data_IF_437808933858
#
_entry.id   IF_437808933858
#
_cell.length_a   1.000
_cell.length_b   1.000
_cell.length_c   1.000
_cell.angle_alpha   90.00
_cell.angle_beta   90.00
_cell.angle_gamma   90.00
#
_symmetry.space_group_name_H-M   'P 1'
#
loop_
_entity.id
_entity.type
_entity.pdbx_description
1 polymer ?
#
# COMPACT_ATOMS: atom_id res chain seq x y z
N UNK A 1 -13.22 -11.38 -31.78
CA UNK A 1 -12.48 -12.15 -32.54
C UNK A 1 -11.36 -11.87 -32.70
N UNK A 2 -10.47 -13.62 -33.05
CA UNK A 2 -9.55 -13.85 -32.68
C UNK A 2 -8.82 -14.84 -31.47
N UNK A 3 -9.75 -15.26 -30.71
CA UNK A 3 -8.98 -16.58 -30.28
C UNK A 3 -8.84 -17.59 -31.62
N UNK A 4 -8.07 -18.57 -31.60
CA UNK A 4 -7.24 -19.72 -32.38
C UNK A 4 -6.50 -19.07 -33.87
N UNK A 5 -5.18 -19.20 -33.01
CA UNK A 5 -4.27 -19.26 -34.29
C UNK A 5 -3.17 -19.93 -33.67
N UNK A 6 -2.81 -20.32 -32.32
CA UNK A 6 -1.63 -21.71 -31.77
C UNK A 6 -2.12 -22.90 -32.04
N UNK A 7 -3.07 -23.15 -32.22
CA UNK A 7 -3.06 -25.20 -32.27
C UNK A 7 -2.94 -25.31 -33.68
N UNK A 8 -2.50 -25.00 -34.53
CA UNK A 8 -2.17 -25.57 -36.29
C UNK A 8 -0.83 -25.59 -36.23
N UNK A 9 0.29 -25.05 -35.76
CA UNK A 9 1.29 -25.25 -36.21
C UNK A 9 2.46 -26.51 -35.16
N UNK A 10 1.36 -26.46 -34.07
CA UNK A 10 2.53 -28.10 -33.50
C UNK A 10 1.90 -29.30 -34.44
N UNK A 11 0.31 -29.77 -34.88
CA UNK A 11 0.24 -30.07 -35.43
C UNK A 11 0.81 -30.64 -36.53
N UNK A 12 1.26 -29.72 -37.84
CA UNK A 12 2.20 -29.98 -38.76
C UNK A 12 3.47 -30.51 -38.45
N UNK A 13 4.28 -30.05 -37.54
CA UNK A 13 5.25 -30.52 -37.32
C UNK A 13 5.43 -32.08 -36.56
N UNK A 14 4.30 -32.41 -35.89
CA UNK A 14 4.30 -34.04 -35.74
C UNK A 14 3.97 -34.46 -36.89
N UNK A 15 3.08 -34.03 -37.92
CA UNK A 15 2.92 -35.15 -39.02
C UNK A 15 4.39 -35.65 -40.44
N UNK A 16 5.22 -34.81 -39.97
CA UNK A 16 6.26 -34.69 -41.17
C UNK A 16 7.27 -35.94 -40.25
N UNK A 17 6.99 -36.08 -39.24
CA UNK A 17 7.88 -37.45 -38.88
C UNK A 17 7.30 -38.56 -39.02
N UNK A 18 5.73 -38.59 -39.72
CA UNK A 18 5.45 -39.83 -39.82
C UNK A 18 5.61 -40.05 -41.32
N UNK A 19 5.88 -39.66 -41.94
CA UNK A 19 6.27 -39.50 -43.63
C UNK A 19 7.88 -39.93 -43.85
N UNK A 20 9.16 -40.21 -43.54
CA UNK A 20 9.89 -40.73 -43.16
C UNK A 20 9.89 -41.87 -43.49
N UNK A 21 8.62 -42.72 -42.63
CA UNK A 21 8.53 -44.06 -42.87
C UNK A 21 8.60 -45.05 -43.55
N UNK A 22 9.30 -44.32 -45.08
CA UNK A 22 9.22 -44.84 -46.46
C UNK A 22 9.74 -45.87 -46.90
N UNK A 23 9.22 -47.59 -46.76
CA UNK A 23 10.12 -47.96 -47.48
C UNK A 23 11.47 -48.66 -47.73
N UNK A 24 12.05 -49.09 -46.40
CA UNK A 24 13.22 -50.10 -47.12
C UNK A 24 12.47 -51.68 -47.35
N UNK A 25 12.26 -51.97 -48.52
CA UNK A 25 11.79 -53.11 -48.87
C UNK A 25 12.89 -53.93 -48.24
N UNK A 26 12.29 -55.11 -47.22
CA UNK A 26 12.85 -56.21 -46.60
C UNK A 26 13.08 -57.34 -47.37
N UNK A 27 14.45 -58.07 -48.07
CA UNK A 27 14.29 -58.68 -49.53
C UNK A 27 13.34 -60.11 -49.07
N UNK A 28 12.73 -60.77 -49.67
CA UNK A 28 12.29 -61.93 -49.47
C UNK A 28 12.88 -62.69 -48.60
N UNK A 29 12.79 -63.26 -47.56
CA UNK A 29 13.53 -64.38 -46.62
C UNK A 29 13.10 -65.25 -47.70
N UNK A 30 14.61 -65.80 -47.48
CA UNK A 30 14.33 -67.76 -47.83
C UNK A 30 14.19 -68.09 -46.60
N UNK A 31 13.25 -69.21 -46.68
CA UNK A 31 13.05 -70.12 -45.42
C UNK A 31 14.54 -70.73 -45.21
N UNK A 32 15.22 -70.43 -44.45
CA UNK A 32 16.66 -71.69 -44.18
C UNK A 32 16.04 -71.99 -43.16
N UNK A 33 14.89 -73.07 -43.43
CA UNK A 33 14.68 -73.78 -42.32
C UNK A 33 15.42 -74.69 -41.68
N UNK A 34 16.07 -74.09 -40.84
CA UNK A 34 17.06 -74.89 -39.72
C UNK A 34 15.85 -74.88 -37.79
N UNK A 35 15.63 -76.13 -37.81
CA UNK A 35 15.10 -75.66 -35.89
C UNK A 35 15.92 -75.64 -34.84
N UNK A 36 15.34 -75.50 -33.74
CA UNK A 36 16.65 -74.64 -32.67
C UNK A 36 17.50 -76.12 -32.21
N UNK A 37 18.38 -75.83 -33.09
CA UNK A 37 19.85 -76.76 -33.00
C UNK A 37 20.51 -75.26 -33.74
N UNK A 38 22.00 -75.68 -33.21
CA UNK A 38 22.90 -74.89 -33.10
C UNK A 38 23.03 -73.86 -34.03
N UNK A 39 22.59 -72.57 -33.94
CA UNK A 39 23.36 -71.13 -34.29
C UNK A 39 24.46 -71.26 -33.82
N UNK A 40 25.44 -71.59 -33.44
CA UNK A 40 27.11 -71.05 -33.30
C UNK A 40 27.04 -69.84 -34.14
N UNK A 41 25.86 -69.22 -34.30
CA UNK A 41 26.43 -67.51 -34.08
C UNK A 41 27.62 -67.48 -33.08
N UNK A 42 28.65 -67.03 -32.77
CA UNK A 42 29.53 -66.38 -31.76
C UNK A 42 28.65 -65.01 -31.26
N UNK A 43 27.62 -64.79 -30.80
CA UNK A 43 27.50 -63.91 -30.29
C UNK A 43 28.02 -63.77 -28.85
N UNK A 44 28.81 -62.90 -29.24
CA UNK A 44 30.18 -63.08 -28.16
C UNK A 44 29.22 -62.14 -27.21
N UNK A 45 28.90 -62.74 -26.29
CA UNK A 45 28.30 -62.56 -24.97
C UNK A 45 28.74 -61.70 -23.68
N UNK A 46 30.45 -61.73 -24.09
CA UNK A 46 31.11 -60.47 -23.21
C UNK A 46 30.89 -59.64 -24.19
N UNK A 47 31.53 -59.62 -25.16
CA UNK A 47 30.86 -58.23 -25.57
C UNK A 47 29.51 -57.46 -25.89
N UNK A 48 28.44 -58.20 -25.58
CA UNK A 48 27.30 -57.75 -24.98
C UNK A 48 26.93 -57.25 -23.98
N UNK A 49 27.61 -57.64 -22.96
CA UNK A 49 27.74 -57.68 -21.47
C UNK A 49 28.76 -56.64 -21.26
N UNK A 50 29.38 -56.53 -21.93
CA UNK A 50 30.63 -55.20 -21.71
C UNK A 50 29.77 -54.21 -22.41
N UNK A 51 28.87 -54.31 -23.61
CA UNK A 51 28.43 -52.97 -24.02
C UNK A 51 27.49 -52.48 -23.28
N UNK A 52 26.64 -53.70 -22.62
CA UNK A 52 25.75 -52.32 -21.49
C UNK A 52 26.44 -52.68 -20.51
N UNK A 53 27.19 -52.68 -19.66
CA UNK A 53 27.90 -51.97 -18.43
C UNK A 53 28.41 -50.80 -18.93
N UNK A 54 28.55 -50.72 -20.28
CA UNK A 54 29.57 -49.35 -20.52
C UNK A 54 27.95 -48.74 -20.92
N UNK A 55 26.74 -48.83 -21.69
CA UNK A 55 25.59 -47.99 -21.39
C UNK A 55 25.10 -47.63 -20.39
N UNK A 56 25.25 -48.40 -19.28
CA UNK A 56 24.52 -48.14 -18.46
C UNK A 56 25.64 -47.42 -17.14
N UNK A 57 26.83 -47.15 -17.36
CA UNK A 57 27.82 -46.32 -17.18
C UNK A 57 27.14 -44.52 -17.65
N UNK A 58 27.48 -44.85 -18.77
CA UNK A 58 27.10 -43.94 -20.03
C UNK A 58 25.46 -43.09 -19.20
N UNK A 59 24.34 -43.87 -19.32
CA UNK A 59 23.49 -43.85 -18.56
C UNK A 59 23.66 -42.79 -16.95
N UNK A 60 24.30 -43.22 -15.92
CA UNK A 60 24.15 -42.54 -15.13
C UNK A 60 25.07 -41.48 -14.92
N UNK A 61 26.33 -41.61 -16.06
CA UNK A 61 26.67 -39.97 -16.31
C UNK A 61 25.82 -39.13 -16.86
N UNK A 62 25.25 -39.39 -17.58
CA UNK A 62 24.13 -38.34 -18.42
C UNK A 62 23.32 -38.61 -17.30
N UNK A 63 23.22 -39.04 -16.57
CA UNK A 63 21.74 -38.54 -15.66
C UNK A 63 22.29 -37.20 -14.45
N UNK A 64 23.69 -37.75 -14.31
CA UNK A 64 24.25 -36.92 -13.15
C UNK A 64 24.55 -35.52 -13.83
N UNK A 65 24.84 -35.75 -15.29
CA UNK A 65 24.84 -33.95 -15.97
C UNK A 65 23.50 -33.26 -16.03
N UNK A 66 22.70 -34.19 -16.23
CA UNK A 66 21.13 -33.98 -16.39
C UNK A 66 20.60 -33.19 -14.60
N UNK A 67 21.14 -33.80 -13.69
CA UNK A 67 20.77 -33.67 -12.09
C UNK A 67 21.49 -32.21 -11.92
N UNK A 68 22.83 -32.04 -12.51
CA UNK A 68 23.43 -30.69 -12.52
C UNK A 68 23.08 -29.60 -13.50
N UNK A 69 22.27 -29.55 -14.60
CA UNK A 69 22.30 -28.74 -15.15
C UNK A 69 20.90 -28.49 -14.74
N UNK A 70 20.22 -29.42 -14.15
CA UNK A 70 18.70 -28.51 -13.39
C UNK A 70 19.10 -28.09 -12.17
N UNK A 71 20.16 -28.20 -11.45
CA UNK A 71 20.38 -27.41 -10.24
C UNK A 71 21.24 -26.20 -10.81
N UNK A 72 21.66 -25.99 -11.99
CA UNK A 72 22.11 -24.70 -12.40
C UNK A 72 21.19 -23.67 -13.01
N UNK A 73 20.03 -24.36 -14.11
CA UNK A 73 19.19 -23.84 -14.57
C UNK A 73 17.99 -23.02 -13.44
N UNK A 74 18.07 -23.64 -12.22
CA UNK A 74 16.80 -23.62 -11.34
C UNK A 74 17.89 -22.18 -10.11
N UNK A 75 19.59 -22.37 -10.41
CA UNK A 75 20.20 -21.15 -9.82
C UNK A 75 20.08 -19.44 -10.62
N UNK A 76 20.12 -20.09 -11.80
CA UNK A 76 20.21 -19.23 -13.04
C UNK A 76 18.69 -17.92 -12.83
N UNK A 77 17.63 -18.99 -12.47
CA UNK A 77 15.94 -18.99 -12.91
C UNK A 77 15.96 -17.80 -11.11
N UNK A 78 16.84 -17.92 -10.24
CA UNK A 78 16.51 -17.22 -9.22
C UNK A 78 17.25 -15.91 -9.44
N UNK A 79 18.38 -16.23 -9.91
CA UNK A 79 19.36 -15.08 -9.87
C UNK A 79 18.76 -14.12 -11.19
N UNK A 80 18.54 -14.01 -11.95
CA UNK A 80 17.16 -13.68 -13.05
C UNK A 80 16.04 -12.76 -12.43
N UNK A 81 15.12 -13.72 -11.65
CA UNK A 81 14.53 -12.82 -10.47
C UNK A 81 14.99 -12.22 -9.78
N UNK A 82 15.54 -11.73 -9.03
CA UNK A 82 16.67 -10.86 -8.30
C UNK A 82 17.14 -9.76 -9.04
N UNK A 83 17.87 -10.13 -9.96
CA UNK A 83 18.05 -8.44 -11.08
C UNK A 83 16.86 -7.99 -11.94
N UNK A 84 16.03 -8.83 -11.69
CA UNK A 84 14.71 -8.29 -12.56
C UNK A 84 13.85 -7.62 -11.28
N UNK A 85 13.88 -7.39 -9.81
CA UNK A 85 13.37 -7.03 -8.56
C UNK A 85 14.25 -5.45 -8.70
N UNK A 86 16.09 -5.70 -8.74
CA UNK A 86 16.48 -5.05 -8.62
C UNK A 86 16.35 -3.61 -9.30
N UNK A 87 15.71 -3.69 -10.74
CA UNK A 87 15.48 -3.25 -11.94
C UNK A 87 14.46 -2.40 -11.86
N UNK A 88 13.28 -3.26 -11.32
CA UNK A 88 12.19 -2.47 -10.82
C UNK A 88 12.07 -1.26 -9.97
N UNK A 89 12.85 -1.84 -8.83
CA UNK A 89 13.24 -0.77 -7.50
C UNK A 89 13.91 0.46 -8.20
N UNK A 90 15.19 -0.04 -8.97
CA UNK A 90 15.95 1.30 -9.47
C UNK A 90 15.03 2.37 -10.92
N UNK A 91 14.32 1.52 -11.80
CA UNK A 91 13.14 2.23 -12.33
C UNK A 91 12.06 3.34 -11.33
N UNK A 92 12.02 2.59 -10.64
CA UNK A 92 10.57 3.34 -9.51
C UNK A 92 11.50 4.66 -8.61
N UNK A 93 12.83 4.31 -8.44
CA UNK A 93 13.45 5.32 -7.70
C UNK A 93 14.10 6.43 -9.17
N UNK A 94 14.32 5.94 -10.25
CA UNK A 94 14.53 6.92 -11.06
C UNK A 94 13.31 7.97 -11.64
N UNK A 95 12.06 7.60 -11.22
CA UNK A 95 10.77 7.91 -11.78
C UNK A 95 10.45 9.14 -10.87
N UNK A 96 10.91 8.79 -9.31
CA UNK A 96 11.17 9.96 -8.18
C UNK A 96 11.58 10.89 -8.70
N UNK A 97 12.95 10.90 -9.29
CA UNK A 97 13.91 11.73 -9.51
C UNK A 97 13.40 13.12 -10.66
N UNK A 98 12.91 12.22 -11.93
CA UNK A 98 11.80 12.45 -13.30
C UNK A 98 10.64 13.17 -13.26
N UNK A 99 10.04 12.44 -12.44
CA UNK A 99 8.57 13.20 -12.33
C UNK A 99 8.13 14.05 -11.91
N UNK A 100 7.35 15.03 -13.14
CA UNK A 100 7.07 16.35 -12.11
C UNK A 100 5.49 15.72 -12.04
N UNK A 101 5.26 14.59 -12.15
CA UNK A 101 3.62 14.21 -11.20
C UNK A 101 3.68 13.35 -10.50
N UNK A 102 2.83 13.01 -9.45
CA UNK A 102 2.98 11.92 -8.46
C UNK A 102 3.86 11.00 -8.97
N UNK A 103 5.17 10.27 -8.08
CA UNK A 103 5.86 9.48 -8.44
C UNK A 103 5.13 8.19 -8.25
N UNK A 104 5.38 6.92 -8.98
CA UNK A 104 5.25 5.59 -8.96
C UNK A 104 6.12 4.89 -7.56
N UNK A 105 5.80 4.41 -6.34
CA UNK A 105 6.28 3.77 -5.56
C UNK A 105 6.58 2.30 -5.38
N UNK A 106 7.47 1.62 -5.65
CA UNK A 106 7.23 -0.15 -5.94
C UNK A 106 8.49 -0.36 -4.75
N UNK A 107 8.29 -1.83 -4.10
CA UNK A 107 9.63 -2.31 -3.89
C UNK A 107 9.05 -3.87 -3.72
N UNK A 108 9.66 -4.86 -3.51
CA UNK A 108 9.62 -6.00 -3.51
C UNK A 108 9.59 -6.67 -1.93
N UNK A 109 10.35 -6.58 -1.03
CA UNK A 109 10.31 -6.34 0.58
C UNK A 109 9.59 -5.54 1.15
N UNK A 110 8.60 -5.91 1.74
CA UNK A 110 7.46 -5.56 1.93
C UNK A 110 6.93 -5.06 3.25
N UNK A 111 8.26 -5.87 3.99
CA UNK A 111 7.83 -5.21 5.67
C UNK A 111 8.53 -3.84 5.74
N UNK A 112 8.13 -3.33 6.88
CA UNK A 112 8.07 -2.02 7.02
C UNK A 112 9.43 -1.36 7.28
N UNK A 113 10.59 -1.69 7.97
CA UNK A 113 11.70 -1.21 7.67
C UNK A 113 12.78 -1.12 6.33
N UNK A 114 12.38 -2.03 5.31
CA UNK A 114 12.29 -1.98 3.91
C UNK A 114 11.56 -1.26 3.52
N UNK A 115 10.08 -0.68 3.73
CA UNK A 115 9.58 0.00 3.39
C UNK A 115 10.25 1.46 3.60
N UNK A 116 10.39 1.79 5.20
CA UNK A 116 11.17 2.97 5.46
C UNK A 116 12.70 3.28 4.84
N UNK A 117 13.64 2.25 4.75
CA UNK A 117 14.48 2.28 3.87
C UNK A 117 14.46 3.04 2.39
N UNK A 118 14.02 2.25 1.59
CA UNK A 118 13.26 2.54 0.65
C UNK A 118 12.59 4.31 0.23
N UNK A 119 11.82 4.66 1.02
CA UNK A 119 11.82 6.08 1.38
C UNK A 119 12.94 7.12 1.95
N UNK A 120 13.55 6.97 2.75
CA UNK A 120 15.15 7.38 3.16
C UNK A 120 16.15 7.42 1.82
N UNK A 121 16.03 6.11 1.31
CA UNK A 121 17.04 6.20 0.53
C UNK A 121 16.51 6.98 -0.79
N UNK A 122 15.22 6.99 -1.29
CA UNK A 122 14.76 7.61 -2.44
C UNK A 122 14.73 9.35 -1.78
N UNK A 123 14.06 9.69 -0.73
CA UNK A 123 14.45 11.15 -0.55
C UNK A 123 16.08 11.87 -0.11
N UNK A 124 17.14 10.59 -0.02
CA UNK A 124 18.49 11.01 -0.19
C UNK A 124 18.63 11.27 -1.85
N UNK A 125 18.32 10.74 -2.55
CA UNK A 125 18.56 10.81 -3.86
C UNK A 125 17.82 12.22 -4.88
N UNK A 126 16.80 13.41 -4.25
CA UNK A 126 16.42 13.90 -4.10
C UNK A 126 16.45 15.27 -3.29
N UNK A 127 17.10 15.08 -2.65
CA UNK A 127 17.45 15.84 -1.43
C UNK A 127 18.46 17.54 -1.64
N UNK A 128 18.95 17.69 -3.05
CA UNK A 128 19.38 18.86 -3.20
C UNK A 128 18.05 19.50 -4.61
N UNK A 129 16.54 19.15 -4.23
CA UNK A 129 16.13 19.41 -5.34
C UNK A 129 14.83 20.21 -4.54
N UNK A 130 14.23 20.56 -5.35
CA UNK A 130 12.71 21.45 -4.38
C UNK A 130 11.85 20.45 -4.30
N UNK A 131 12.12 18.95 -4.83
CA UNK A 131 11.06 17.74 -4.03
C UNK A 131 11.59 17.11 -3.14
N UNK A 132 10.96 16.21 -2.12
CA UNK A 132 11.05 15.99 -1.03
C UNK A 132 10.11 15.01 -1.27
N UNK A 133 10.48 13.85 0.26
CA UNK A 133 9.85 12.67 0.90
C UNK A 133 10.10 13.23 2.23
N UNK A 134 8.70 13.17 2.85
CA UNK A 134 8.80 13.33 4.01
C UNK A 134 8.28 12.35 5.39
N UNK A 135 8.67 10.92 6.00
CA UNK A 135 8.05 10.35 6.71
C UNK A 135 7.43 10.83 8.24
N UNK A 136 6.22 10.89 8.18
CA UNK A 136 5.37 11.30 9.30
C UNK A 136 5.32 10.30 10.25
N UNK A 137 5.01 9.34 10.18
CA UNK A 137 5.06 8.20 10.84
C UNK A 137 5.67 6.68 10.55
N UNK A 138 5.85 5.94 10.93
CA UNK A 138 6.35 4.59 10.87
C UNK A 138 5.93 3.04 12.14
N UNK A 139 4.86 3.42 12.26
CA UNK A 139 3.99 2.44 13.35
C UNK A 139 4.04 1.55 12.73
N UNK A 140 2.42 0.88 13.10
CA UNK A 140 2.24 -0.19 12.45
C UNK A 140 2.13 -0.04 11.02
N UNK A 141 1.90 1.34 10.26
CA UNK A 141 1.96 1.80 8.85
C UNK A 141 3.37 2.48 8.95
N UNK A 142 3.73 2.76 7.15
CA UNK A 142 4.08 4.06 6.87
C UNK A 142 2.97 5.72 6.47
N UNK A 143 2.91 6.56 7.16
CA UNK A 143 2.62 7.31 6.63
C UNK A 143 3.76 8.37 6.17
N UNK A 144 3.42 8.71 5.11
CA UNK A 144 4.73 9.34 4.52
C UNK A 144 4.05 10.81 3.14
N UNK A 145 4.46 11.81 3.31
CA UNK A 145 4.16 12.82 1.95
C UNK A 145 5.59 13.02 1.07
N UNK A 146 4.89 13.15 -0.28
CA UNK A 146 5.78 13.94 -0.92
C UNK A 146 5.76 15.29 -1.23
N UNK A 147 6.86 16.42 -1.43
CA UNK A 147 7.02 17.74 -1.26
C UNK A 147 7.39 17.73 -2.92
N UNK A 148 6.70 18.90 -3.74
CA UNK A 148 7.25 19.19 -4.83
C UNK A 148 6.88 18.73 -6.02
N UNK A 149 6.30 17.73 -5.77
CA UNK A 149 4.73 16.92 -6.79
C UNK A 149 3.56 17.05 -7.57
N UNK A 150 3.87 16.51 -8.47
CA UNK A 150 1.96 17.29 -9.01
C UNK A 150 1.82 18.83 -9.20
N UNK A 151 0.18 18.83 -9.43
CA UNK A 151 -0.38 20.28 -9.31
C UNK A 151 -0.69 20.04 -8.01
N UNK A 152 -0.73 19.84 -6.99
CA UNK A 152 -1.14 20.05 -5.63
C UNK A 152 0.16 20.01 -4.59
N UNK A 153 1.23 20.43 -5.10
CA UNK A 153 2.61 20.56 -4.27
C UNK A 153 2.69 19.58 -3.61
N UNK A 154 1.86 19.03 -2.32
CA UNK A 154 2.36 17.84 -1.50
C UNK A 154 1.00 16.74 -1.35
N UNK A 155 1.04 15.66 -1.12
CA UNK A 155 0.52 14.86 -0.91
C UNK A 155 0.43 13.82 0.11
N UNK A 156 -0.35 12.57 0.60
CA UNK A 156 0.00 11.96 2.23
C UNK A 156 -0.18 10.60 1.21
N UNK A 157 0.39 9.90 1.40
CA UNK A 157 0.65 8.08 1.22
C UNK A 157 0.47 7.70 3.06
N UNK A 158 -0.15 6.80 2.72
CA UNK A 158 -0.29 5.17 3.39
C UNK A 158 0.04 4.29 2.79
N UNK A 159 1.52 3.49 3.36
CA UNK A 159 1.60 2.01 3.40
C UNK A 159 1.65 1.15 4.10
N UNK A 160 0.90 -0.07 4.16
CA UNK A 160 0.83 -1.40 4.81
C UNK A 160 1.90 -1.84 4.34
N UNK A 161 2.51 -3.15 5.35
CA UNK A 161 3.13 -3.86 5.67
C UNK A 161 2.84 -5.01 4.56
N UNK A 162 3.67 -5.76 4.01
CA UNK A 162 3.10 -6.56 2.93
C UNK A 162 2.47 -6.40 1.33
N UNK A 163 2.09 -4.96 1.33
CA UNK A 163 1.83 -4.35 0.11
C UNK A 163 3.29 -3.65 -0.45
N UNK A 164 2.98 -4.15 -2.08
CA UNK A 164 4.31 -3.59 -2.63
C UNK A 164 4.19 -2.16 -3.41
N UNK A 165 3.34 -1.42 -3.14
CA UNK A 165 3.27 -0.21 -3.24
C UNK A 165 1.57 0.99 -1.73
N UNK A 166 1.97 1.94 -2.35
CA UNK A 166 1.72 2.68 -1.32
C UNK A 166 0.35 3.27 -1.88
N UNK A 167 -0.87 3.43 -0.36
CA UNK A 167 -2.20 4.13 -1.00
C UNK A 167 -2.10 5.72 -1.00
N UNK A 168 -2.30 6.11 -1.73
CA UNK A 168 -2.38 7.74 -2.21
C UNK A 168 -4.32 8.25 -1.42
N UNK A 169 -4.08 8.96 -0.47
CA UNK A 169 -5.17 9.05 -0.17
C UNK A 169 -5.77 10.42 -0.89
N UNK A 170 -7.19 10.13 -1.66
CA UNK A 170 -7.61 10.97 -2.14
C UNK A 170 -7.96 12.39 -1.29
N UNK A 171 -7.67 13.70 -1.85
CA UNK A 171 -7.90 14.80 -1.07
C UNK A 171 -7.13 14.75 0.15
N UNK A 172 -5.85 14.42 0.59
CA UNK A 172 -4.83 14.48 1.53
C UNK A 172 -3.70 15.30 1.21
N UNK A 173 -3.88 16.50 0.55
CA UNK A 173 -2.62 17.35 0.05
C UNK A 173 -2.88 18.58 0.34
N UNK A 174 -1.80 19.54 -0.01
CA UNK A 174 -1.16 20.13 0.58
C UNK A 174 -0.53 21.42 -0.43
N UNK A 175 -1.48 22.80 0.02
CA UNK A 175 -0.31 23.83 -0.94
C UNK A 175 0.84 23.84 -0.14
N UNK A 176 2.12 24.47 -1.30
CA UNK A 176 2.96 25.22 -0.82
C UNK A 176 3.53 25.33 1.24
N UNK A 177 2.31 26.36 1.47
CA UNK A 177 2.81 27.13 2.93
C UNK A 177 1.09 26.04 3.80
N UNK A 178 1.38 24.74 3.00
CA UNK A 178 0.54 24.05 4.00
C UNK A 178 1.04 23.33 5.24
N UNK A 179 0.85 22.73 5.85
CA UNK A 179 1.27 22.56 7.41
C UNK A 179 0.15 21.10 8.06
N UNK A 180 1.09 20.11 8.56
CA UNK A 180 -0.20 19.00 9.62
C UNK A 180 0.34 19.33 10.68
N UNK A 181 -0.81 18.40 11.42
CA UNK A 181 -0.81 18.49 12.86
C UNK A 181 -1.57 17.31 13.45
N UNK A 182 -0.90 16.45 14.48
CA UNK A 182 -1.50 15.05 14.80
C UNK A 182 -2.82 16.03 15.85
N UNK A 183 -3.93 14.80 15.41
CA UNK A 183 -5.03 15.19 15.96
C UNK A 183 -5.83 14.34 16.69
N UNK A 184 -5.15 13.84 18.03
CA UNK A 184 -4.80 12.52 18.62
C UNK A 184 -4.22 11.38 17.67
N UNK A 185 -5.54 10.12 17.17
CA UNK A 185 -5.23 8.94 16.24
C UNK A 185 -5.38 9.62 14.87
N UNK A 186 -5.74 10.54 14.45
CA UNK A 186 -5.67 11.37 13.15
C UNK A 186 -4.76 12.39 12.55
N UNK A 187 -4.83 12.46 11.07
CA UNK A 187 -4.04 13.54 10.96
C UNK A 187 -4.82 14.96 10.81
N UNK A 188 -4.37 16.28 11.42
CA UNK A 188 -4.81 17.01 10.53
C UNK A 188 -4.11 18.19 9.83
N UNK A 189 -4.98 18.79 8.52
CA UNK A 189 -4.55 18.74 7.26
C UNK A 189 -4.38 20.56 7.11
N UNK A 190 -4.30 21.53 7.31
CA UNK A 190 -4.13 22.85 7.27
C UNK A 190 -3.52 23.17 5.78
N UNK A 191 -4.42 24.08 5.31
CA UNK A 191 -4.16 24.11 3.79
C UNK A 191 -5.10 25.31 3.15
N UNK A 192 -4.54 26.35 2.39
CA UNK A 192 -5.49 27.30 1.81
C UNK A 192 -6.39 27.61 2.69
N UNK A 193 -6.63 27.76 3.96
CA UNK A 193 -7.19 28.34 4.64
C UNK A 193 -8.60 27.57 5.15
N UNK A 194 -8.72 25.89 4.71
CA UNK A 194 -9.54 25.00 4.85
C UNK A 194 -8.48 24.05 5.67
N UNK A 195 -9.08 23.17 6.56
CA UNK A 195 -8.94 21.80 8.05
C UNK A 195 -9.57 20.93 7.05
N UNK A 196 -8.39 19.91 6.67
CA UNK A 196 -9.58 18.50 6.73
C UNK A 196 -8.52 17.25 7.69
N UNK A 197 -9.68 16.61 7.52
CA UNK A 197 -9.14 15.50 8.80
C UNK A 197 -8.85 13.84 8.32
N UNK A 198 -7.45 13.63 8.58
CA UNK A 198 -7.49 12.57 7.77
C UNK A 198 -7.75 11.56 8.93
N UNK A 199 -8.29 10.21 8.35
CA UNK A 199 -7.96 8.74 9.15
C UNK A 199 -7.28 8.10 8.48
N UNK A 200 -6.45 7.87 9.21
CA UNK A 200 -5.19 7.15 8.87
C UNK A 200 -5.23 5.61 8.80
N UNK A 201 -6.45 4.92 9.53
CA UNK A 201 -7.18 3.54 9.86
C UNK A 201 -7.75 3.18 8.55
N UNK A 202 -8.88 4.29 8.03
CA UNK A 202 -9.63 4.17 6.96
C UNK A 202 -9.04 4.50 5.75
N UNK A 203 -8.10 5.02 5.74
CA UNK A 203 -7.11 5.84 4.73
C UNK A 203 -8.49 6.36 3.61
N UNK A 204 -8.72 8.09 4.23
CA UNK A 204 -9.88 8.86 4.19
C UNK A 204 -9.40 10.13 4.65
N UNK A 205 -10.42 10.89 4.52
CA UNK A 205 -10.65 12.68 4.61
C UNK A 205 -12.28 11.98 4.84
N UNK A 206 -12.65 12.50 6.51
CA UNK A 206 -13.21 12.18 7.39
C UNK A 206 -14.21 13.73 7.52
N UNK A 207 -13.33 14.78 7.74
CA UNK A 207 -13.79 16.01 7.58
C UNK A 207 -13.10 17.45 6.76
N UNK A 208 -13.65 18.55 7.00
CA UNK A 208 -13.92 19.77 5.88
C UNK A 208 -14.22 20.61 6.49
N UNK A 209 -13.35 21.82 7.19
CA UNK A 209 -13.69 22.56 7.88
C UNK A 209 -12.97 23.92 7.58
N UNK A 210 -13.47 25.66 7.40
CA UNK A 210 -13.16 26.46 7.10
C UNK A 210 -11.59 26.46 8.85
N UNK A 211 -10.64 27.19 8.43
CA UNK A 211 -9.82 27.60 9.63
C UNK A 211 -10.15 28.30 11.02
N UNK A 212 -10.16 28.02 11.65
CA UNK A 212 -10.69 28.42 12.91
C UNK A 212 -10.30 29.67 13.69
N UNK A 213 -10.32 30.24 14.62
CA UNK A 213 -9.46 31.17 15.09
C UNK A 213 -9.08 30.65 16.40
N UNK A 214 -9.46 29.32 17.02
CA UNK A 214 -8.68 28.66 18.00
C UNK A 214 -10.13 26.96 17.63
N UNK A 215 -9.20 25.86 18.20
CA UNK A 215 -9.13 24.69 18.16
C UNK A 215 -9.24 23.64 19.21
N UNK A 216 -9.59 23.05 19.57
CA UNK A 216 -9.54 21.90 20.59
C UNK A 216 -10.11 20.61 20.66
N UNK A 217 -9.28 19.23 20.05
CA UNK A 217 -9.86 17.84 20.49
C UNK A 217 -10.63 17.70 21.78
N UNK A 218 -12.35 17.59 21.97
CA UNK A 218 -12.73 16.51 22.84
C UNK A 218 -12.38 15.41 23.17
N UNK A 219 -11.48 15.10 24.46
CA UNK A 219 -10.76 14.42 24.76
C UNK A 219 -11.49 12.73 24.41
N UNK A 220 -11.11 11.73 24.12
CA UNK A 220 -11.36 10.08 23.84
C UNK A 220 -12.86 10.62 22.40
N UNK A 221 -13.03 11.68 22.05
CA UNK A 221 -14.29 11.98 21.14
C UNK A 221 -13.56 12.32 19.26
N UNK A 222 -14.51 12.34 18.78
CA UNK A 222 -14.42 13.07 17.20
C UNK A 222 -14.54 14.01 17.12
N UNK A 223 -14.91 14.85 18.24
CA UNK A 223 -15.75 16.73 18.44
C UNK A 223 -14.45 17.40 18.59
N UNK A 224 -14.49 18.33 17.93
CA UNK A 224 -13.31 19.55 17.99
C UNK A 224 -14.22 20.75 18.65
N UNK A 225 -13.64 21.23 19.34
CA UNK A 225 -14.46 22.41 19.91
C UNK A 225 -13.80 23.67 18.66
N UNK A 226 -14.41 24.22 18.17
CA UNK A 226 -13.95 25.36 17.49
C UNK A 226 -14.31 26.69 17.94
N UNK A 227 -13.31 27.69 17.71
CA UNK A 227 -14.24 28.97 17.70
C UNK A 227 -13.78 29.84 16.41
N UNK A 228 -15.23 30.48 15.49
CA UNK A 228 -15.06 30.87 14.09
C UNK A 228 -14.53 31.91 14.27
N UNK A 229 -14.42 32.69 12.98
CA UNK A 229 -14.56 34.30 12.56
C UNK A 229 -15.27 34.63 13.00
N UNK A 230 -16.52 34.59 13.39
CA UNK A 230 -17.61 35.07 14.06
C UNK A 230 -17.74 34.92 15.31
N UNK A 231 -16.69 34.91 16.41
CA UNK A 231 -16.92 34.68 17.81
C UNK A 231 -18.04 33.82 18.28
N UNK A 232 -18.24 32.46 17.25
CA UNK A 232 -18.66 31.38 17.73
C UNK A 232 -18.47 30.62 18.06
N UNK A 233 -18.40 29.62 19.39
CA UNK A 233 -17.64 28.41 19.76
C UNK A 233 -18.99 27.10 19.27
N UNK A 234 -18.53 26.31 18.40
CA UNK A 234 -18.57 25.27 17.72
C UNK A 234 -18.32 24.00 17.99
N UNK A 235 -19.50 23.35 18.16
CA UNK A 235 -18.61 21.18 18.36
C UNK A 235 -18.70 21.67 17.10
N UNK A 236 -17.81 20.43 16.44
CA UNK A 236 -17.84 19.68 15.16
C UNK A 236 -17.40 18.31 15.11
N UNK A 237 -18.15 17.19 14.93
CA UNK A 237 -17.59 16.65 15.42
C UNK A 237 -17.69 15.85 13.26
N UNK A 238 -15.95 15.73 13.44
CA UNK A 238 -15.51 15.13 12.16
C UNK A 238 -15.59 13.88 11.47
N UNK A 239 -15.74 12.92 11.86
CA UNK A 239 -16.85 11.71 11.09
C UNK A 239 -18.14 11.45 11.13
N UNK A 240 -19.08 12.13 11.82
CA UNK A 240 -20.19 12.70 11.26
C UNK A 240 -21.18 13.41 11.00
N UNK A 241 -19.81 14.05 10.49
CA UNK A 241 -20.25 15.79 9.54
C UNK A 241 -21.04 16.44 10.18
N UNK A 242 -20.93 16.69 11.53
CA UNK A 242 -22.16 17.46 12.10
C UNK A 242 -21.93 18.40 12.78
N UNK A 243 -22.23 19.78 13.40
CA UNK A 243 -21.90 20.62 13.91
C UNK A 243 -22.76 21.10 14.88
N UNK A 244 -22.86 21.91 16.11
CA UNK A 244 -23.57 22.32 17.05
C UNK A 244 -22.94 23.74 17.36
N UNK A 245 -24.05 24.90 17.28
CA UNK A 245 -23.29 25.92 18.17
C UNK A 245 -23.47 25.93 19.47
N UNK A 246 -22.31 25.82 20.30
CA UNK A 246 -22.81 26.41 21.66
C UNK A 246 -23.71 27.43 21.81
N UNK A 247 -24.31 27.71 22.78
CA UNK A 247 -25.40 28.59 23.13
C UNK A 247 -24.98 29.46 24.49
N UNK A 248 -23.82 30.55 23.97
CA UNK A 248 -23.48 31.19 24.96
C UNK A 248 -23.34 32.63 24.29
N UNK A 249 -23.32 33.70 25.33
CA UNK A 249 -23.60 35.01 24.86
C UNK A 249 -21.66 35.65 24.16
N UNK A 250 -21.56 35.44 22.88
CA UNK A 250 -20.59 35.87 22.30
C UNK A 250 -19.88 37.09 22.31
N UNK A 251 -20.88 38.01 22.56
CA UNK A 251 -20.19 39.29 23.26
C UNK A 251 -19.35 39.48 24.52
N UNK A 252 -19.70 38.78 25.24
CA UNK A 252 -19.16 38.37 26.29
C UNK A 252 -18.10 37.60 26.79
N UNK A 253 -18.25 36.59 26.49
CA UNK A 253 -17.25 35.32 26.37
C UNK A 253 -16.19 34.97 24.40
N UNK A 254 -15.10 35.29 24.69
CA UNK A 254 -14.17 35.57 23.86
C UNK A 254 -13.41 34.92 23.34
N UNK A 255 -12.93 33.53 24.28
CA UNK A 255 -11.95 32.84 24.45
C UNK A 255 -12.31 31.14 25.16
N UNK A 256 -11.69 30.09 24.98
CA UNK A 256 -11.92 29.01 25.41
C UNK A 256 -11.04 28.53 25.88
N UNK A 257 -10.69 27.57 27.09
CA UNK A 257 -9.70 26.14 27.14
C UNK A 257 -10.33 25.31 27.88
N UNK A 258 -9.91 23.83 26.79
CA UNK A 258 -10.02 22.72 27.69
C UNK A 258 -9.23 22.74 28.25
N UNK A 259 -9.62 21.69 29.85
CA UNK A 259 -9.16 21.07 30.73
C UNK A 259 -9.58 19.59 31.12
N UNK A 260 -8.52 19.36 31.79
CA UNK A 260 -9.17 17.36 31.64
C UNK A 260 -10.72 17.36 32.18
N UNK A 261 -10.97 17.93 33.01
CA UNK A 261 -12.58 17.59 32.95
C UNK A 261 -14.18 18.56 32.89
N UNK A 262 -13.34 19.69 32.20
CA UNK A 262 -14.03 21.21 31.99
C UNK A 262 -13.87 22.15 30.50
N UNK A 263 -14.60 22.57 29.83
CA UNK A 263 -13.97 23.69 29.23
C UNK A 263 -14.59 24.94 30.11
N UNK A 264 -13.28 25.93 30.15
CA UNK A 264 -13.58 27.35 30.55
C UNK A 264 -13.62 28.65 29.60
N UNK A 265 -14.67 28.90 29.64
CA UNK A 265 -15.04 29.80 28.42
C UNK A 265 -14.18 30.89 29.33
N UNK A 266 -13.76 32.46 28.25
CA UNK A 266 -13.22 33.49 29.16
C UNK A 266 -13.64 34.68 28.57
N UNK A 267 -13.74 36.13 29.12
CA UNK A 267 -13.71 37.26 28.42
C UNK A 267 -13.59 38.52 29.54
N UNK A 268 -13.36 39.31 28.78
CA UNK A 268 -13.54 40.57 29.39
C UNK A 268 -14.48 41.77 29.18
N UNK A 269 -14.60 42.32 30.30
CA UNK A 269 -15.64 43.71 29.64
C UNK A 269 -15.41 44.98 30.69
N UNK A 270 -15.58 45.95 29.97
CA UNK A 270 -15.07 47.32 31.10
C UNK A 270 -16.55 47.80 31.71
N UNK A 271 -16.72 48.40 32.87
CA UNK A 271 -17.15 49.00 33.62
C UNK A 271 -16.62 50.22 34.32
N UNK A 272 -17.05 51.51 34.00
CA UNK A 272 -16.25 52.57 34.81
C UNK A 272 -15.05 52.59 34.62
N UNK A 273 -14.42 52.26 33.67
CA UNK A 273 -12.88 52.62 33.17
C UNK A 273 -12.02 51.04 33.90
N UNK A 274 -12.77 50.31 34.37
CA UNK A 274 -12.28 49.08 35.10
C UNK A 274 -12.28 47.51 34.10
N UNK A 275 -11.49 47.09 34.29
CA UNK A 275 -11.13 45.77 33.08
C UNK A 275 -11.90 44.47 34.08
N UNK A 276 -12.68 43.88 34.08
CA UNK A 276 -13.28 42.62 34.45
C UNK A 276 -13.19 41.19 33.80
N UNK A 277 -12.62 39.98 34.38
CA UNK A 277 -12.65 39.04 33.60
C UNK A 277 -13.74 38.30 33.78
N UNK A 278 -14.33 37.66 32.94
CA UNK A 278 -15.70 36.72 33.34
C UNK A 278 -15.16 35.28 32.80
N UNK A 279 -15.97 34.58 33.52
CA UNK A 279 -15.44 33.38 33.63
C UNK A 279 -16.75 31.88 33.43
N UNK A 280 -16.79 30.92 32.36
CA UNK A 280 -17.93 30.13 32.66
C UNK A 280 -17.02 28.76 32.59
N UNK A 281 -17.83 27.96 33.46
CA UNK A 281 -17.29 26.69 33.44
C UNK A 281 -18.16 25.79 33.08
N UNK A 282 -17.92 24.80 32.01
CA UNK A 282 -18.89 23.57 31.89
C UNK A 282 -18.77 22.52 32.13
N UNK A 283 -18.58 21.40 33.05
CA UNK A 283 -18.06 20.13 32.65
C UNK A 283 -18.44 19.10 31.68
N UNK A 284 -16.82 18.69 31.43
CA UNK A 284 -17.33 17.93 29.95
C UNK A 284 -18.03 16.84 30.00
N UNK A 285 -18.70 16.23 30.85
CA UNK A 285 -19.30 15.32 30.69
C UNK A 285 -21.53 15.67 30.38
N UNK A 286 -21.29 17.31 31.32
CA UNK A 286 -22.45 18.01 30.81
C UNK A 286 -22.99 18.02 29.40
N UNK A 287 -21.37 19.06 28.62
CA UNK A 287 -21.56 19.53 27.58
C UNK A 287 -21.47 17.84 26.74
N UNK A 288 -20.87 16.83 27.21
CA UNK A 288 -21.34 15.85 26.03
C UNK A 288 -22.94 15.15 25.72
N UNK A 289 -23.24 15.46 27.03
CA UNK A 289 -24.73 14.70 27.43
C UNK A 289 -26.05 16.40 26.46
N UNK A 290 -25.36 17.26 27.01
CA UNK A 290 -26.36 18.57 26.41
C UNK A 290 -26.32 18.61 24.70
N UNK A 291 -25.33 18.27 24.30
CA UNK A 291 -24.55 18.20 23.00
C UNK A 291 -25.05 16.49 21.89
N UNK A 292 -25.13 15.67 22.81
CA UNK A 292 -24.97 14.61 22.38
C UNK A 292 -23.58 14.10 22.04
N UNK A 293 -23.16 14.31 22.15
CA UNK A 293 -21.41 13.99 21.94
C UNK A 293 -21.27 12.41 21.90
N UNK A 294 -20.91 11.44 20.90
CA UNK A 294 -20.42 10.03 21.18
C UNK A 294 -18.84 10.14 21.54
N UNK A 295 -18.54 9.25 22.53
CA UNK A 295 -17.19 8.68 22.49
C UNK A 295 -16.89 8.13 21.66
N UNK A 296 -15.31 8.20 21.28
CA UNK A 296 -14.99 7.69 19.94
C UNK A 296 -15.12 5.64 19.85
N UNK A 297 -14.79 5.37 21.12
CA UNK A 297 -15.34 3.69 20.77
C UNK A 297 -16.38 3.36 20.74
N UNK A 298 -17.87 4.21 20.69
CA UNK A 298 -18.90 3.76 20.55
C UNK A 298 -19.54 3.83 18.89
N UNK A 299 -18.94 5.12 18.54
CA UNK A 299 -19.17 5.81 16.51
C UNK A 299 -18.43 4.67 16.11
N UNK A 300 -17.94 3.19 16.66
CA UNK A 300 -17.27 2.65 16.12
C UNK A 300 -17.78 1.47 15.43
N UNK A 301 -19.41 1.08 15.78
CA UNK A 301 -20.33 0.24 15.71
C UNK A 301 -21.80 0.40 15.68
N UNK A 302 -21.61 1.36 15.12
CA UNK A 302 -22.86 2.06 13.99
C UNK A 302 -22.91 1.03 12.70
N UNK A 303 -23.12 0.26 12.30
CA UNK A 303 -23.61 -0.42 11.37
C UNK A 303 -24.60 0.36 10.73
N UNK A 304 -25.33 0.44 9.96
CA UNK A 304 -26.55 0.08 9.68
C UNK A 304 -26.99 -0.80 9.67
N UNK A 305 -27.81 -0.99 10.67
CA UNK A 305 -28.87 -2.46 10.41
C UNK A 305 -29.51 -1.79 9.87
N UNK A 306 -29.76 -2.93 8.97
CA UNK A 306 -30.87 -2.69 7.79
C UNK A 306 -32.45 -3.15 8.29
N UNK A 307 -32.75 -2.70 9.13
CA UNK A 307 -34.02 -3.35 9.56
C UNK A 307 -35.09 -2.81 8.14
N UNK A 308 -35.48 -3.56 7.59
CA UNK A 308 -36.53 -3.12 6.53
C UNK A 308 -37.19 -4.49 6.00
N UNK A 309 -38.01 -5.46 6.90
CA UNK A 309 -38.96 -6.34 6.42
C UNK A 309 -39.52 -5.46 5.96
N UNK A 310 -40.43 -5.65 4.94
CA UNK A 310 -41.73 -6.08 3.94
C UNK A 310 -41.76 -6.85 2.52
#
# INVERSE_FOLDING_TARGET
MCRYMKSSILVLVISTLVLAAGCTRLPASEETGLGPGEYEGIVNTQEIKKENVSLKEELEKIKSELEDLEKEYLSLAKSNESIISKLQEAESKLDIVEAEDIPKFKIEDTDLNSIVQYLEESSSIIDKSVKGIDIISSGERVVFRTIGYGNVYSQIFIWDEGENEPTLIDGASFDKDGSYEWLDRYILIKSGGKNKVLDIENKKITGLFDEPLKMQLLKDTTTVLLKDKDNKFVLYDFINDSNKQINLDNNKYTDFNLQEDFVLFTGTYTENGVEYEIRARLALDELMEMYEIQRADEAGTASPDTEGTL
#
